data_IF_970514982916
#
_entry.id   IF_970514982916
#
_cell.length_a   1.000
_cell.length_b   1.000
_cell.length_c   1.000
_cell.angle_alpha   90.00
_cell.angle_beta   90.00
_cell.angle_gamma   90.00
#
_symmetry.space_group_name_H-M   'P 1'
#
loop_
_entity.id
_entity.type
_entity.pdbx_description
1 polymer ?
#
# COMPACT_ATOMS: atom_id res chain seq x y z
N UNK A 1 -12.90 3.44 -4.38
CA UNK A 1 -13.06 2.60 -3.76
C UNK A 1 -11.90 1.21 -4.23
N UNK A 2 -10.96 0.46 -4.16
CA UNK A 2 -10.44 -0.35 -4.67
C UNK A 2 -11.44 -1.18 -5.27
N UNK A 3 -11.58 -1.65 -6.31
CA UNK A 3 -11.64 -2.56 -7.07
C UNK A 3 -11.14 -4.04 -7.17
N UNK A 4 -11.11 -4.41 -5.52
CA UNK A 4 -10.13 -5.86 -5.73
C UNK A 4 -11.11 -7.13 -6.56
N UNK A 5 -10.02 -7.76 -6.66
CA UNK A 5 -10.77 -8.70 -7.51
C UNK A 5 -11.22 -10.07 -6.34
N UNK A 6 -12.65 -10.96 -6.66
CA UNK A 6 -13.10 -11.70 -5.52
C UNK A 6 -11.86 -12.71 -4.81
N UNK A 7 -10.54 -12.89 -5.50
CA UNK A 7 -9.52 -13.49 -4.77
C UNK A 7 -8.70 -13.06 -3.36
N UNK A 8 -8.76 -11.64 -3.90
CA UNK A 8 -8.03 -10.64 -2.91
C UNK A 8 -9.05 -10.80 -2.05
N UNK A 9 -10.38 -10.69 -1.88
CA UNK A 9 -11.41 -10.43 -1.05
C UNK A 9 -11.34 -11.55 -0.22
N UNK A 10 -11.22 -12.54 -0.85
CA UNK A 10 -11.34 -14.44 -0.05
C UNK A 10 -9.88 -14.52 0.54
N UNK A 11 -9.03 -13.62 0.23
CA UNK A 11 -7.77 -14.33 1.01
C UNK A 11 -7.20 -13.27 1.93
N UNK A 12 -8.19 -12.06 1.95
CA UNK A 12 -7.94 -10.66 2.44
C UNK A 12 -9.27 -11.31 3.64
N UNK A 13 -10.42 -12.00 3.79
CA UNK A 13 -11.38 -11.86 5.03
C UNK A 13 -10.88 -13.79 5.62
N UNK A 14 -10.51 -14.25 4.69
CA UNK A 14 -10.39 -15.93 5.27
C UNK A 14 -8.93 -16.24 4.89
N UNK A 15 -7.60 -15.48 5.19
CA UNK A 15 -6.58 -15.52 5.19
C UNK A 15 -6.34 -16.88 5.76
N UNK A 16 -5.35 -17.67 4.51
CA UNK A 16 -4.54 -19.32 4.54
C UNK A 16 -3.45 -19.00 5.39
N UNK A 17 -2.91 -20.18 6.25
CA UNK A 17 -1.95 -19.72 7.00
C UNK A 17 -1.69 -18.60 7.26
N UNK A 18 -2.21 -17.94 8.07
CA UNK A 18 -1.71 -16.70 8.99
C UNK A 18 -1.44 -17.60 10.54
N UNK A 19 -0.36 -16.79 10.72
CA UNK A 19 0.13 -17.10 12.24
C UNK A 19 1.70 -17.67 11.92
N UNK A 20 2.37 -18.16 12.79
CA UNK A 20 3.47 -18.72 12.73
C UNK A 20 3.33 -20.13 12.52
N UNK A 21 4.57 -20.87 11.56
CA UNK A 21 4.54 -22.05 11.85
C UNK A 21 4.96 -22.81 12.96
N UNK A 22 4.44 -23.64 13.48
CA UNK A 22 5.28 -25.07 14.90
C UNK A 22 6.35 -25.61 14.11
N UNK A 23 7.40 -25.35 14.74
CA UNK A 23 8.76 -25.99 14.73
C UNK A 23 9.50 -25.33 12.96
N UNK A 24 9.31 -23.84 12.51
CA UNK A 24 10.01 -23.44 11.82
C UNK A 24 11.33 -23.26 11.68
N UNK A 25 11.91 -23.82 10.72
CA UNK A 25 13.49 -23.60 10.43
C UNK A 25 13.80 -22.88 9.68
N UNK A 26 13.54 -21.95 9.09
CA UNK A 26 13.54 -20.76 8.23
C UNK A 26 12.92 -19.26 8.56
N UNK A 27 13.36 -18.03 8.63
CA UNK A 27 12.31 -17.05 8.87
C UNK A 27 13.02 -15.56 8.06
N UNK A 28 11.79 -15.05 7.88
CA UNK A 28 12.24 -14.03 6.65
C UNK A 28 11.45 -12.95 7.25
N UNK A 29 11.73 -11.57 8.33
CA UNK A 29 11.16 -10.66 8.64
C UNK A 29 11.47 -9.50 7.51
N UNK A 30 10.69 -8.79 7.11
CA UNK A 30 10.73 -7.26 6.14
C UNK A 30 9.80 -6.31 6.11
N UNK A 31 10.40 -5.18 5.82
CA UNK A 31 9.69 -4.28 6.12
C UNK A 31 9.59 -3.60 7.73
N UNK A 32 8.94 -2.61 7.88
CA UNK A 32 9.04 -2.06 9.23
C UNK A 32 7.46 -1.66 9.37
N UNK A 33 7.36 -1.30 10.85
CA UNK A 33 5.93 -0.87 11.84
C UNK A 33 5.76 0.18 11.19
N UNK A 34 6.87 1.02 11.24
CA UNK A 34 7.02 2.64 10.92
C UNK A 34 6.96 2.74 9.50
N UNK A 35 7.05 2.43 8.64
CA UNK A 35 6.70 2.15 7.31
C UNK A 35 5.21 2.20 6.77
N UNK A 36 4.36 1.61 7.59
CA UNK A 36 3.20 0.91 7.70
C UNK A 36 2.71 -0.34 7.23
N UNK A 37 3.85 -0.86 6.80
CA UNK A 37 3.50 -2.52 6.10
C UNK A 37 5.05 -3.37 6.76
N UNK A 38 4.69 -4.17 7.39
CA UNK A 38 5.68 -5.16 7.74
C UNK A 38 5.18 -6.94 7.58
N UNK A 39 5.66 -7.42 7.85
CA UNK A 39 6.00 -9.11 6.86
C UNK A 39 6.76 -9.99 7.78
N UNK A 40 6.65 -10.42 8.25
CA UNK A 40 7.17 -12.26 8.89
C UNK A 40 6.40 -13.29 8.07
N UNK A 41 7.86 -13.59 7.42
CA UNK A 41 7.03 -15.29 7.02
C UNK A 41 8.06 -16.60 7.65
N UNK A 42 7.47 -17.53 8.33
CA UNK A 42 8.01 -18.67 8.75
C UNK A 42 7.81 -19.72 8.25
N UNK A 43 9.27 -20.55 7.73
CA UNK A 43 8.92 -21.87 6.74
C UNK A 43 9.61 -22.84 7.62
N UNK A 44 8.55 -24.13 7.45
CA UNK A 44 8.87 -25.63 7.85
C UNK A 44 9.28 -26.11 6.57
N UNK A 45 10.91 -26.39 6.48
CA UNK A 45 11.63 -27.02 5.03
C UNK A 45 12.39 -28.52 5.42
N UNK A 46 12.03 -29.09 4.76
CA UNK A 46 12.81 -30.78 4.92
C UNK A 46 13.96 -30.73 4.35
N UNK A 47 14.97 -30.70 5.66
CA UNK A 47 16.46 -30.87 5.58
C UNK A 47 17.30 -31.74 4.09
N UNK A 48 16.54 -32.69 3.95
CA UNK A 48 17.22 -33.35 2.75
C UNK A 48 16.93 -33.22 1.17
N UNK A 49 15.94 -32.89 1.47
CA UNK A 49 15.45 -32.52 0.08
C UNK A 49 14.83 -30.81 -0.21
N UNK A 50 14.97 -29.82 0.76
CA UNK A 50 15.35 -28.74 0.42
C UNK A 50 12.85 -27.87 0.29
N UNK A 51 12.55 -29.12 0.10
CA UNK A 51 10.57 -29.02 0.07
C UNK A 51 10.34 -28.31 1.44
N UNK A 52 9.55 -27.08 0.92
CA UNK A 52 8.57 -26.42 1.77
C UNK A 52 7.38 -26.89 2.51
N UNK A 53 7.62 -28.10 3.80
CA UNK A 53 6.26 -28.83 4.31
C UNK A 53 5.22 -27.85 4.36
N UNK A 54 5.59 -26.75 5.18
CA UNK A 54 4.23 -25.84 5.77
C UNK A 54 5.13 -24.28 5.73
N UNK A 55 4.22 -23.20 5.57
CA UNK A 55 4.36 -22.02 5.28
C UNK A 55 3.65 -20.88 5.97
N UNK A 56 3.71 -20.38 7.03
CA UNK A 56 3.00 -19.30 7.92
C UNK A 56 3.30 -17.74 7.31
N UNK A 57 2.66 -17.07 8.26
CA UNK A 57 3.08 -15.73 8.04
C UNK A 57 2.05 -14.91 8.69
N UNK A 58 2.40 -13.45 9.27
CA UNK A 58 2.48 -12.74 9.90
C UNK A 58 2.67 -11.61 9.93
N UNK A 59 1.65 -10.55 9.21
CA UNK A 59 1.68 -9.56 8.68
C UNK A 59 0.57 -8.02 9.02
N UNK A 60 2.01 -6.59 9.45
CA UNK A 60 1.36 -5.61 9.51
C UNK A 60 1.03 -4.74 8.52
N UNK A 61 -0.27 -4.49 7.92
CA UNK A 61 -0.23 -3.69 6.74
C UNK A 61 -1.71 -3.58 6.25
N UNK A 62 -1.93 -3.46 4.65
CA UNK A 62 -3.29 -2.93 4.03
C UNK A 62 -3.76 -4.69 3.98
N UNK A 63 -5.02 -4.81 3.37
CA UNK A 63 -5.90 -5.71 3.11
C UNK A 63 -5.42 -6.07 2.22
N UNK A 64 -4.56 -5.71 0.57
CA UNK A 64 -3.13 -6.34 -0.32
C UNK A 64 -2.03 -6.88 0.57
N UNK A 65 -1.93 -6.35 1.73
CA UNK A 65 -0.87 -7.59 2.12
C UNK A 65 -0.80 -8.76 3.02
N UNK A 66 -2.05 -8.78 3.17
CA UNK A 66 -2.69 -10.03 3.81
C UNK A 66 -2.74 -11.24 2.81
N UNK A 67 -3.70 -10.32 2.01
CA UNK A 67 -4.21 -11.32 0.76
C UNK A 67 -2.47 -11.74 0.03
N UNK A 68 -1.53 -11.10 -0.40
CA UNK A 68 -0.73 -10.92 -0.89
C UNK A 68 0.00 -12.33 -0.04
N UNK A 69 0.75 -11.91 1.29
CA UNK A 69 0.85 -13.26 2.46
C UNK A 69 0.40 -14.39 2.13
N UNK A 70 -0.78 -14.38 2.24
CA UNK A 70 -2.04 -15.42 2.17
C UNK A 70 -1.46 -16.26 0.83
N UNK A 71 -1.76 -15.86 -0.32
CA UNK A 71 -1.27 -16.09 -1.60
C UNK A 71 -0.32 -16.92 -1.80
N UNK A 72 0.77 -16.27 -1.43
CA UNK A 72 2.38 -16.70 -1.23
C UNK A 72 2.58 -18.09 -0.88
N UNK A 73 2.31 -18.22 0.96
CA UNK A 73 2.32 -19.16 1.34
C UNK A 73 1.28 -20.32 1.01
N UNK A 74 0.53 -19.98 0.05
CA UNK A 74 -0.34 -21.16 -0.36
C UNK A 74 0.63 -21.43 -1.84
N UNK A 75 1.43 -20.55 -3.01
CA UNK A 75 1.96 -21.01 -3.40
C UNK A 75 3.27 -21.45 -3.43
N UNK A 76 4.09 -21.50 -2.30
CA UNK A 76 5.54 -21.86 -2.23
C UNK A 76 5.24 -23.62 -1.17
N UNK A 77 4.09 -23.81 -1.01
CA UNK A 77 3.90 -25.12 0.13
C UNK A 77 4.02 -26.38 -1.25
N UNK A 78 5.03 -27.33 -0.77
CA UNK A 78 5.12 -28.33 -1.80
C UNK A 78 6.57 -27.73 -2.64
N UNK A 79 7.14 -26.54 -2.82
CA UNK A 79 8.23 -26.69 -3.76
C UNK A 79 9.07 -26.67 -3.03
N UNK A 80 10.39 -26.94 -3.42
CA UNK A 80 11.85 -26.62 -3.21
C UNK A 80 12.20 -25.00 -3.09
N UNK A 81 13.50 -25.09 -2.48
CA UNK A 81 13.40 -23.79 -2.26
C UNK A 81 14.03 -22.78 -3.40
N UNK A 82 14.66 -23.54 -4.48
CA UNK A 82 14.75 -23.03 -5.80
C UNK A 82 13.77 -22.67 -6.42
N UNK A 83 13.19 -23.57 -6.54
CA UNK A 83 11.54 -23.76 -7.65
C UNK A 83 10.58 -22.29 -6.79
N UNK A 84 10.48 -22.25 -5.63
CA UNK A 84 9.72 -20.96 -4.74
C UNK A 84 10.73 -19.50 -5.13
N UNK A 85 12.12 -19.59 -4.75
CA UNK A 85 12.67 -18.73 -5.86
C UNK A 85 12.30 -17.72 -7.08
N UNK A 86 11.84 -18.55 -7.84
CA UNK A 86 11.73 -18.28 -9.11
C UNK A 86 9.88 -17.18 -9.26
N UNK A 87 9.43 -17.73 -8.22
CA UNK A 87 7.93 -17.22 -8.06
C UNK A 87 8.24 -15.58 -7.82
N UNK A 88 7.43 -15.01 -8.70
CA UNK A 88 7.75 -13.56 -8.82
C UNK A 88 6.75 -12.93 -8.37
N UNK A 89 6.83 -11.41 -8.30
CA UNK A 89 5.76 -10.34 -7.12
C UNK A 89 4.55 -10.30 -8.32
N UNK A 90 5.06 -10.44 -9.97
CA UNK A 90 3.43 -10.72 -10.54
C UNK A 90 2.99 -12.35 -10.67
N UNK A 91 3.70 -13.13 -10.52
CA UNK A 91 2.86 -14.48 -10.08
C UNK A 91 1.94 -14.40 -9.29
N UNK A 92 2.50 -13.21 -7.83
CA UNK A 92 1.50 -13.37 -6.88
C UNK A 92 0.53 -12.81 -6.98
N UNK A 93 0.81 -11.51 -7.79
CA UNK A 93 -0.63 -10.66 -8.25
C UNK A 93 -1.54 -11.44 -9.19
N UNK A 94 -0.94 -12.30 -9.57
CA UNK A 94 -1.75 -12.25 -11.13
C UNK A 94 -2.99 -13.93 -10.27
N UNK A 95 -2.42 -14.79 -9.37
CA UNK A 95 -2.47 -15.72 -8.52
C UNK A 95 -4.21 -15.25 -7.45
N UNK A 96 -3.75 -13.96 -7.27
CA UNK A 96 -5.05 -12.96 -6.73
C UNK A 96 -5.60 -12.48 -7.59
N UNK A 97 -5.49 -12.73 -9.07
CA UNK A 97 -6.63 -12.08 -10.33
C UNK A 97 -6.54 -10.84 -10.43
N UNK A 98 -5.36 -10.03 -10.42
CA UNK A 98 -4.45 -8.69 -10.48
C UNK A 98 -4.53 -8.21 -9.07
N UNK A 99 -3.53 -7.02 -8.46
CA UNK A 99 -4.10 -6.20 -7.56
C UNK A 99 -3.66 -4.84 -8.38
N UNK A 100 -4.39 -3.63 -7.62
CA UNK A 100 -4.45 -2.26 -8.01
C UNK A 100 -2.71 -2.12 -8.23
N UNK A 101 -2.24 -1.35 -9.12
CA UNK A 101 -1.00 -0.59 -9.51
C UNK A 101 -0.68 -0.41 -8.38
N UNK A 102 -1.44 0.50 -8.01
CA UNK A 102 -0.67 1.49 -5.88
C UNK A 102 -0.55 0.36 -5.09
N UNK A 103 -0.90 -1.21 -5.21
CA UNK A 103 -0.68 -2.07 -4.12
C UNK A 103 0.27 -3.59 -4.93
N UNK A 104 1.02 -3.21 -5.92
CA UNK A 104 2.16 -4.16 -6.21
C UNK A 104 3.22 -3.73 -5.30
N UNK A 105 3.50 -2.72 -4.38
CA UNK A 105 4.51 -3.34 -3.36
C UNK A 105 3.97 -4.15 -2.33
N UNK A 106 3.05 -4.46 -1.96
CA UNK A 106 2.32 -5.28 -0.93
C UNK A 106 2.81 -7.01 -1.67
N UNK A 107 3.13 -6.86 -3.01
CA UNK A 107 3.45 -8.30 -3.34
C UNK A 107 5.15 -9.06 -3.84
N UNK A 108 5.69 -7.25 -3.64
CA UNK A 108 6.83 -6.83 -3.65
C UNK A 108 7.53 -7.40 -2.49
N UNK A 109 6.68 -6.91 -0.97
CA UNK A 109 7.22 -7.30 0.46
C UNK A 109 6.99 -8.92 0.67
N UNK A 110 6.02 -9.81 -0.36
CA UNK A 110 5.96 -11.00 -0.25
C UNK A 110 7.22 -11.64 -0.60
N UNK A 111 7.52 -11.26 -1.72
CA UNK A 111 8.78 -12.31 -2.40
C UNK A 111 10.29 -11.88 -1.30
N UNK A 112 10.48 -10.72 -0.97
CA UNK A 112 11.67 -10.12 -0.17
C UNK A 112 11.56 -11.01 0.67
N UNK A 113 9.97 -10.85 1.74
CA UNK A 113 10.40 -12.08 2.96
C UNK A 113 10.54 -13.78 2.10
N UNK A 114 10.33 -13.60 1.09
CA UNK A 114 10.90 -15.32 1.30
C UNK A 114 12.09 -15.33 0.87
N UNK A 115 12.75 -14.46 0.40
CA UNK A 115 13.84 -14.54 -0.11
C UNK A 115 15.12 -14.47 1.04
N UNK A 116 14.42 -13.57 2.38
CA UNK A 116 14.98 -13.89 3.66
C UNK A 116 15.19 -14.57 4.22
N UNK A 117 13.80 -15.40 4.32
CA UNK A 117 13.67 -16.34 4.58
C UNK A 117 14.49 -17.58 4.15
N UNK A 118 14.65 -18.05 2.92
CA UNK A 118 15.30 -19.08 2.38
C UNK A 118 16.85 -18.55 2.58
N UNK A 119 17.54 -17.32 2.68
CA UNK A 119 19.13 -16.83 3.09
C UNK A 119 18.93 -17.46 4.65
N UNK A 120 18.32 -16.89 5.93
CA UNK A 120 18.07 -17.42 6.71
C UNK A 120 18.26 -19.20 7.16
N UNK A 121 17.70 -20.15 6.38
CA UNK A 121 17.66 -21.50 6.46
C UNK A 121 18.97 -21.64 5.53
N UNK A 122 19.86 -20.72 4.78
CA UNK A 122 21.09 -21.41 4.35
C UNK A 122 22.26 -20.74 5.21
N UNK A 123 22.11 -19.93 6.25
CA UNK A 123 23.06 -19.48 6.99
C UNK A 123 23.62 -18.18 6.43
N UNK A 124 22.95 -17.98 4.99
CA UNK A 124 23.61 -16.63 4.30
C UNK A 124 22.58 -15.51 5.29
N UNK A 125 23.83 -14.23 5.24
CA UNK A 125 23.31 -13.40 5.99
C UNK A 125 22.31 -12.42 4.51
N UNK A 126 20.85 -12.79 4.99
CA UNK A 126 19.97 -11.48 4.29
C UNK A 126 20.46 -9.92 4.95
N UNK A 127 21.24 -9.31 3.68
CA UNK A 127 20.98 -7.90 4.06
C UNK A 127 20.02 -7.50 3.75
N UNK A 128 19.06 -6.81 4.72
CA UNK A 128 17.80 -5.98 3.90
C UNK A 128 18.49 -4.25 3.04
N UNK A 129 19.24 -4.59 1.89
CA UNK A 129 19.94 -3.80 1.15
C UNK A 129 18.99 -1.97 1.52
N UNK A 130 18.26 -2.04 2.10
CA UNK A 130 17.68 -0.61 2.32
C UNK A 130 18.03 -0.22 2.73
N UNK A 131 19.74 -0.59 3.44
CA UNK A 131 19.67 0.75 4.53
C UNK A 131 21.82 0.62 3.77
N UNK A 132 22.03 0.45 2.56
CA UNK A 132 22.76 0.62 1.81
C UNK A 132 22.95 1.57 0.76
N UNK A 133 21.81 2.20 0.18
CA UNK A 133 21.65 2.99 -0.54
C UNK A 133 21.48 4.57 -0.46
N UNK A 134 22.07 4.95 -1.34
CA UNK A 134 21.61 6.83 -0.84
C UNK A 134 20.29 7.06 -0.66
N UNK A 135 19.19 7.11 0.43
CA UNK A 135 18.25 7.30 0.78
C UNK A 135 17.42 8.41 -0.07
N UNK A 136 16.57 8.04 -1.24
CA UNK A 136 16.25 8.68 -2.45
C UNK A 136 14.62 9.38 -1.99
N UNK A 137 13.84 8.34 -1.27
CA UNK A 137 12.66 8.86 -0.69
C UNK A 137 12.28 9.04 0.69
N UNK A 138 12.46 10.09 0.98
CA UNK A 138 12.43 10.53 2.82
C UNK A 138 10.89 9.69 2.97
N UNK A 139 10.05 10.18 2.52
CA UNK A 139 8.61 9.94 2.91
C UNK A 139 8.38 8.86 3.42
N UNK A 140 9.19 7.83 2.54
CA UNK A 140 8.60 5.97 2.89
C UNK A 140 10.14 5.32 3.12
N UNK A 141 11.07 6.16 3.48
CA UNK A 141 12.24 5.45 3.69
C UNK A 141 13.03 4.16 2.88
N UNK A 142 12.88 4.90 1.45
CA UNK A 142 13.26 3.74 0.14
C UNK A 142 14.40 4.47 -0.49
N UNK A 143 15.72 3.62 -0.38
CA UNK A 143 16.90 4.59 -1.10
C UNK A 143 16.92 3.73 -2.58
N UNK A 144 18.65 4.10 -3.66
CA UNK A 144 18.34 3.89 -4.18
C UNK A 144 18.46 2.25 -4.47
N UNK A 145 18.75 1.91 -4.03
CA UNK A 145 18.95 0.14 -4.52
C UNK A 145 17.95 -0.39 -4.46
N UNK A 146 16.91 -0.65 -3.52
CA UNK A 146 15.97 -0.41 -3.29
C UNK A 146 15.06 -0.63 -4.91
N UNK A 147 15.14 1.25 -5.28
CA UNK A 147 14.40 1.40 -6.79
C UNK A 147 15.01 0.71 -7.59
N UNK A 148 16.09 0.55 -8.04
CA UNK A 148 16.88 -0.10 -9.07
C UNK A 148 16.69 -1.16 -8.75
N UNK A 149 16.66 -2.27 -8.15
CA UNK A 149 16.53 -3.63 -7.84
C UNK A 149 15.03 -3.90 -8.65
N UNK A 150 14.04 -3.03 -8.17
CA UNK A 150 12.48 -3.04 -7.95
C UNK A 150 12.65 -2.72 -10.05
N UNK A 151 13.18 -1.48 -10.25
CA UNK A 151 13.02 -1.44 -12.16
C UNK A 151 14.02 -2.67 -12.76
N UNK A 152 14.54 -3.18 -12.41
CA UNK A 152 15.58 -4.17 -13.37
C UNK A 152 14.34 -5.50 -13.25
N UNK A 153 13.83 -5.68 -11.94
CA UNK A 153 13.19 -7.32 -11.61
C UNK A 153 11.84 -6.76 -12.76
N UNK A 154 11.02 -5.73 -12.22
CA UNK A 154 9.74 -5.45 -13.09
C UNK A 154 9.64 -5.31 -14.78
N UNK A 155 11.19 -4.26 -14.94
CA UNK A 155 11.45 -3.63 -16.47
C UNK A 155 10.43 -2.43 -16.27
N UNK A 156 10.42 -1.51 -14.94
CA UNK A 156 9.49 -0.57 -15.29
C UNK A 156 10.26 0.62 -16.13
N UNK A 157 9.57 1.33 -16.54
CA UNK A 157 9.86 2.45 -17.23
C UNK A 157 9.03 3.52 -16.77
N UNK A 158 8.27 4.07 -15.74
CA UNK A 158 7.62 5.49 -15.38
C UNK A 158 8.09 5.77 -13.80
N UNK A 159 7.80 6.84 -13.33
CA UNK A 159 8.14 7.43 -11.94
C UNK A 159 6.68 6.80 -11.57
N UNK A 160 5.52 6.43 -11.96
CA UNK A 160 4.27 6.12 -11.67
C UNK A 160 4.36 4.16 -11.07
N UNK A 161 5.04 3.60 -12.30
CA UNK A 161 5.62 2.35 -11.98
C UNK A 161 6.31 2.19 -10.50
N UNK A 162 7.27 3.11 -10.80
CA UNK A 162 8.52 2.57 -9.34
C UNK A 162 7.59 3.11 -8.22
N UNK A 163 6.53 4.18 -8.14
CA UNK A 163 5.53 4.01 -7.05
C UNK A 163 4.73 3.58 -6.99
N UNK A 164 4.49 2.90 -7.59
CA UNK A 164 2.99 1.44 -7.32
C UNK A 164 4.11 -0.04 -7.07
N UNK A 165 4.99 0.58 -7.22
CA UNK A 165 5.86 -1.23 -6.52
C UNK A 165 6.94 -1.12 -5.70
N UNK A 166 7.44 0.88 -5.06
CA UNK A 166 8.09 0.72 -4.21
C UNK A 166 7.19 1.83 -3.16
N UNK A 167 6.40 2.64 -3.57
CA UNK A 167 6.03 3.88 -2.87
C UNK A 167 6.81 5.18 -3.18
N UNK A 168 8.30 5.23 -3.30
CA UNK A 168 9.09 6.09 -3.35
C UNK A 168 8.67 7.47 -4.64
N UNK A 169 8.31 8.60 -4.47
CA UNK A 169 7.92 9.00 -5.42
C UNK A 169 5.77 9.51 -4.75
N UNK A 170 5.55 8.65 -4.64
CA UNK A 170 3.61 8.98 -3.91
C UNK A 170 3.39 9.78 -2.66
N UNK A 171 4.16 10.66 -2.36
CA UNK A 171 4.18 11.50 -0.89
C UNK A 171 4.47 12.77 -1.54
N UNK A 172 5.50 13.61 -0.55
CA UNK A 172 6.35 15.14 -1.21
C UNK A 172 6.73 15.14 -2.59
N UNK A 173 6.34 14.30 -3.36
CA UNK A 173 6.94 14.07 -4.70
C UNK A 173 8.67 14.54 -4.78
N UNK A 174 9.28 14.91 -3.39
CA UNK A 174 10.87 15.66 -3.90
C UNK A 174 11.53 14.66 -4.30
N UNK A 175 11.49 13.33 -4.16
CA UNK A 175 12.10 12.35 -5.01
C UNK A 175 12.27 12.25 -6.37
N UNK A 176 11.05 13.17 -7.01
CA UNK A 176 10.97 12.38 -8.16
C UNK A 176 12.20 12.37 -9.56
N UNK A 177 13.01 13.86 -9.33
CA UNK A 177 13.89 13.76 -9.77
C UNK A 177 15.15 12.93 -9.60
N UNK A 178 15.69 12.06 -8.59
CA UNK A 178 16.14 10.94 -8.35
C UNK A 178 15.48 9.90 -8.85
N UNK A 179 14.49 9.59 -8.65
CA UNK A 179 13.83 7.98 -9.91
C UNK A 179 14.01 8.89 -11.15
N UNK A 180 14.02 9.68 -11.63
CA UNK A 180 14.26 9.65 -13.03
C UNK A 180 15.57 9.54 -13.57
N UNK A 181 16.51 9.99 -12.60
CA UNK A 181 17.62 10.02 -12.66
C UNK A 181 18.32 8.38 -12.43
N UNK A 182 17.55 7.18 -11.70
CA UNK A 182 17.99 6.32 -11.57
C UNK A 182 17.09 5.27 -12.75
N UNK A 183 16.19 5.84 -13.05
CA UNK A 183 15.10 5.26 -14.51
C UNK A 183 16.00 5.25 -16.01
N UNK A 184 16.54 6.75 -15.68
CA UNK A 184 17.23 6.99 -17.12
C UNK A 184 19.09 6.37 -16.89
N UNK A 185 19.37 5.85 -16.22
CA UNK A 185 20.33 4.80 -15.60
C UNK A 185 20.28 3.31 -16.45
N UNK A 186 18.95 2.72 -15.56
CA UNK A 186 18.31 1.30 -15.77
C UNK A 186 18.06 1.12 -17.40
N UNK A 187 17.18 2.49 -17.88
CA UNK A 187 16.54 1.96 -19.14
C UNK A 187 17.86 2.18 -20.07
N UNK A 188 18.61 2.97 -19.84
CA UNK A 188 19.75 3.19 -20.87
C UNK A 188 20.86 1.57 -20.90
N UNK A 189 21.55 1.53 -19.40
CA UNK A 189 21.21 -0.29 -19.68
C UNK A 189 20.64 -1.31 -20.39
N UNK A 190 19.60 -0.81 -20.44
CA UNK A 190 18.66 -2.08 -21.33
C UNK A 190 18.97 -1.41 -22.39
N UNK A 191 19.41 -0.89 -23.33
CA UNK A 191 19.18 0.15 -24.50
C UNK A 191 18.00 0.66 -25.00
N UNK A 192 16.95 1.34 -24.05
CA UNK A 192 15.98 1.81 -23.52
C UNK A 192 16.03 3.14 -23.76
N UNK A 193 15.14 4.46 -23.82
CA UNK A 193 15.29 5.56 -23.73
C UNK A 193 14.30 6.35 -22.62
N UNK A 194 14.53 7.02 -21.60
CA UNK A 194 13.69 7.58 -20.55
C UNK A 194 13.12 8.38 -21.05
N UNK A 195 11.98 8.56 -20.83
CA UNK A 195 10.75 10.11 -21.85
C UNK A 195 10.59 10.56 -20.55
N UNK A 196 10.54 11.52 -20.01
CA UNK A 196 9.86 12.38 -18.85
C UNK A 196 9.14 12.56 -18.81
N UNK A 197 7.89 12.36 -18.38
CA UNK A 197 6.37 12.55 -18.29
C UNK A 197 5.76 11.45 -19.23
N UNK A 198 6.24 10.40 -19.71
CA UNK A 198 5.55 9.41 -20.32
C UNK A 198 4.85 8.51 -19.17
N UNK A 199 4.02 8.61 -19.48
CA UNK A 199 2.73 7.42 -18.25
C UNK A 199 2.94 6.28 -19.29
N UNK A 200 3.38 5.34 -18.27
CA UNK A 200 3.76 3.77 -18.42
C UNK A 200 3.18 3.33 -19.44
N UNK A 201 3.58 2.54 -20.79
CA UNK A 201 2.60 1.45 -21.47
C UNK A 201 1.82 0.68 -21.03
N UNK A 202 0.62 0.84 -20.86
CA UNK A 202 0.03 -0.41 -20.39
C UNK A 202 0.32 -1.67 -21.04
N UNK A 203 0.54 -2.71 -20.33
CA UNK A 203 0.71 -3.73 -21.05
C UNK A 203 -0.86 -4.14 -21.35
N UNK A 204 -0.82 -4.13 -22.85
CA UNK A 204 -2.15 -4.81 -23.48
C UNK A 204 -2.12 -5.81 -23.18
N UNK A 205 -3.11 -6.16 -21.85
CA UNK A 205 -3.55 -7.90 -21.72
C UNK A 205 -4.82 -7.56 -20.45
N UNK A 206 -5.28 -6.60 -20.07
CA UNK A 206 -6.13 -6.45 -19.68
C UNK A 206 -7.66 -6.26 -20.24
N UNK A 207 -8.23 -7.49 -20.08
CA UNK A 207 -9.36 -7.66 -20.70
C UNK A 207 -10.48 -6.40 -20.12
N UNK A 208 -10.74 -5.53 -20.50
CA UNK A 208 -11.61 -4.19 -19.94
C UNK A 208 -13.18 -5.20 -20.32
N UNK A 209 -13.38 -5.42 -18.79
CA UNK A 209 -14.83 -6.20 -18.39
C UNK A 209 -15.24 -4.12 -18.33
N UNK A 210 -16.59 -4.17 -19.34
CA UNK A 210 -17.58 -3.05 -19.64
C UNK A 210 -18.32 -3.17 -18.44
N UNK A 211 -17.78 -2.76 -17.18
CA UNK A 211 -18.59 -1.92 -15.97
C UNK A 211 -19.22 -0.94 -16.65
N UNK A 212 -20.94 -0.69 -16.76
CA UNK A 212 -21.35 0.06 -16.83
C UNK A 212 -21.01 1.59 -15.67
N UNK A 213 -20.69 2.40 -16.72
CA UNK A 213 -20.03 3.61 -16.56
C UNK A 213 -20.95 4.14 -15.14
N UNK A 214 -21.17 4.66 -13.91
CA UNK A 214 -22.32 5.41 -13.59
C UNK A 214 -21.82 6.90 -13.95
N UNK A 215 -23.16 6.80 -14.95
CA UNK A 215 -23.77 8.37 -15.37
C UNK A 215 -23.16 9.84 -13.93
N UNK A 216 -21.75 10.09 -14.52
CA UNK A 216 -21.46 11.03 -13.64
C UNK A 216 -22.22 12.23 -14.13
N UNK A 217 -22.92 12.38 -13.36
CA UNK A 217 -23.88 13.67 -13.83
C UNK A 217 -22.43 15.16 -13.67
N UNK A 218 -22.87 15.61 -14.74
CA UNK A 218 -21.58 16.55 -14.80
C UNK A 218 -21.65 17.84 -13.02
N UNK A 219 -20.44 17.62 -12.70
CA UNK A 219 -20.12 18.18 -11.69
C UNK A 219 -19.62 20.21 -12.55
N UNK A 220 -21.14 20.80 -12.42
CA UNK A 220 -21.44 22.04 -12.58
C UNK A 220 -20.28 22.84 -11.96
N UNK A 221 -19.27 23.07 -12.20
CA UNK A 221 -18.61 24.05 -11.62
C UNK A 221 -19.69 24.92 -10.48
N UNK A 222 -19.54 24.43 -9.54
CA UNK A 222 -20.24 25.41 -8.04
C UNK A 222 -19.45 26.44 -7.67
N UNK A 223 -19.98 27.68 -7.98
CA UNK A 223 -19.47 29.06 -7.66
C UNK A 223 -19.06 28.72 -6.04
N UNK A 224 -17.85 29.70 -5.77
CA UNK A 224 -17.57 29.74 -4.48
C UNK A 224 -18.63 29.37 -3.16
N UNK A 225 -18.76 28.43 -2.46
CA UNK A 225 -19.47 28.27 -1.89
C UNK A 225 -19.72 28.94 -0.76
N UNK A 226 -20.89 29.22 -0.30
CA UNK A 226 -21.01 30.52 1.23
C UNK A 226 -20.07 29.88 2.47
N UNK A 227 -19.73 29.90 3.48
CA UNK A 227 -18.91 28.93 4.68
C UNK A 227 -20.46 28.26 5.37
N UNK A 228 -21.69 28.99 4.89
CA UNK A 228 -22.78 28.05 5.60
C UNK A 228 -23.36 26.77 4.98
N UNK A 229 -23.30 27.13 3.24
CA UNK A 229 -23.43 26.23 2.46
C UNK A 229 -22.65 25.12 2.24
N UNK A 230 -20.89 25.81 2.85
CA UNK A 230 -19.81 24.61 2.48
C UNK A 230 -19.88 23.68 3.66
N UNK A 231 -20.07 24.30 4.88
CA UNK A 231 -20.61 23.26 6.48
C UNK A 231 -21.74 22.38 6.16
N UNK A 232 -22.88 23.02 5.62
CA UNK A 232 -23.92 21.61 5.04
C UNK A 232 -23.28 20.27 4.36
N UNK A 233 -21.95 20.76 2.91
CA UNK A 233 -21.71 19.65 2.09
C UNK A 233 -20.90 19.20 2.88
N UNK A 234 -19.85 19.36 3.99
CA UNK A 234 -19.10 18.82 4.83
C UNK A 234 -19.75 17.90 5.70
N UNK A 235 -20.90 18.01 6.21
CA UNK A 235 -22.26 17.47 7.45
C UNK A 235 -22.70 16.09 6.46
N UNK A 236 -23.78 16.50 5.35
CA UNK A 236 -23.95 15.39 4.14
C UNK A 236 -23.16 14.56 4.08
N UNK A 237 -21.60 14.45 3.71
CA UNK A 237 -20.81 13.68 3.85
C UNK A 237 -20.08 12.53 4.73
N UNK A 238 -20.08 13.71 6.21
CA UNK A 238 -20.30 12.64 6.85
C UNK A 238 -21.19 11.52 7.53
N UNK A 239 -22.36 12.50 7.21
CA UNK A 239 -23.91 11.61 7.50
C UNK A 239 -23.85 10.28 6.66
N UNK A 240 -23.22 10.71 5.25
CA UNK A 240 -23.64 9.38 4.34
C UNK A 240 -22.20 8.27 4.99
N UNK A 241 -21.20 8.66 5.57
CA UNK A 241 -20.36 7.92 6.22
C UNK A 241 -19.77 6.73 7.27
N UNK A 242 -21.17 7.49 7.91
CA UNK A 242 -21.74 7.29 9.72
C UNK A 242 -22.30 5.58 9.86
N UNK A 243 -22.55 5.53 8.42
CA UNK A 243 -23.33 4.15 8.52
C UNK A 243 -22.39 2.84 8.26
N UNK A 244 -21.03 3.47 7.71
CA UNK A 244 -19.83 2.48 7.56
C UNK A 244 -19.84 2.11 8.84
N UNK A 245 -19.16 3.44 9.58
CA UNK A 245 -17.95 3.47 10.44
C UNK A 245 -19.06 2.84 11.81
N UNK A 246 -20.13 3.56 11.97
CA UNK A 246 -20.97 2.59 13.35
C UNK A 246 -20.82 0.85 12.86
N UNK A 247 -21.03 0.62 11.63
CA UNK A 247 -20.87 -1.19 11.36
C UNK A 247 -19.75 -1.69 11.89
N UNK A 248 -18.83 -0.49 12.30
CA UNK A 248 -17.03 -0.85 12.30
C UNK A 248 -16.94 -0.63 14.15
N UNK A 249 -18.12 -0.12 14.66
CA UNK A 249 -18.60 0.14 16.35
C UNK A 249 -17.83 1.44 16.81
N UNK A 250 -17.49 2.62 15.22
CA UNK A 250 -17.27 4.09 15.60
C UNK A 250 -18.07 4.61 14.81
N UNK A 251 -18.09 6.25 15.29
CA UNK A 251 -18.57 7.36 14.86
C UNK A 251 -17.55 8.48 14.86
N UNK A 252 -18.11 9.24 13.79
CA UNK A 252 -17.47 10.47 13.29
C UNK A 252 -18.54 11.90 13.50
N UNK A 253 -17.82 13.08 13.96
CA UNK A 253 -19.00 14.02 14.78
C UNK A 253 -17.87 15.19 14.17
N UNK A 254 -18.63 16.69 13.08
CA UNK A 254 -18.22 17.33 13.27
C UNK A 254 -17.96 18.71 14.12
N UNK A 255 -16.82 19.17 14.43
CA UNK A 255 -16.47 19.87 15.88
C UNK A 255 -16.53 21.85 15.62
N UNK A 256 -15.74 21.61 14.10
CA UNK A 256 -15.40 23.19 13.22
C UNK A 256 -14.63 23.24 12.30
N UNK A 257 -14.91 24.07 11.33
CA UNK A 257 -13.97 24.08 10.34
C UNK A 257 -13.42 25.48 10.30
N UNK A 258 -12.40 25.58 9.97
CA UNK A 258 -11.48 26.70 9.84
C UNK A 258 -10.64 26.70 8.80
N UNK A 259 -11.14 27.62 7.63
CA UNK A 259 -10.51 27.78 6.29
C UNK A 259 -10.75 26.36 5.74
N UNK A 260 -9.41 25.47 5.62
CA UNK A 260 -8.97 24.36 4.70
C UNK A 260 -8.92 23.42 6.12
N UNK A 261 -8.83 23.50 7.23
CA UNK A 261 -8.82 22.92 7.72
C UNK A 261 -10.62 22.62 8.81
N UNK A 262 -10.23 21.29 8.67
CA UNK A 262 -12.03 20.44 9.50
C UNK A 262 -11.61 19.58 10.21
N UNK A 263 -12.21 20.07 11.57
CA UNK A 263 -12.02 19.47 13.04
C UNK A 263 -13.26 18.53 13.33
N UNK A 264 -12.60 17.26 13.38
CA UNK A 264 -13.74 15.71 13.37
C UNK A 264 -13.29 15.42 14.64
N UNK A 265 -14.26 15.05 15.28
CA UNK A 265 -13.83 14.29 16.64
C UNK A 265 -14.25 12.64 16.33
N UNK A 266 -13.45 11.52 16.30
CA UNK A 266 -14.06 9.90 16.39
C UNK A 266 -14.42 9.72 17.50
N UNK A 267 -15.27 8.51 18.10
CA UNK A 267 -15.85 8.30 18.61
C UNK A 267 -16.07 6.36 18.89
N UNK A 268 -16.14 5.77 19.61
CA UNK A 268 -16.06 4.47 19.18
C UNK A 268 -15.07 3.87 19.39
N UNK A 269 -15.11 2.79 18.86
CA UNK A 269 -13.73 1.95 18.40
C UNK A 269 -12.98 2.62 17.22
N UNK A 270 -13.13 3.44 16.65
CA UNK A 270 -12.41 4.67 16.05
C UNK A 270 -11.69 5.56 16.74
N UNK A 271 -12.08 5.84 18.10
CA UNK A 271 -11.09 7.04 18.85
C UNK A 271 -9.83 5.79 19.86
N UNK A 272 -8.39 6.09 19.29
CA UNK A 272 -7.52 5.60 19.51
C UNK A 272 -6.89 4.43 19.56
N UNK A 273 -7.88 3.93 18.23
CA UNK A 273 -7.10 2.62 17.46
C UNK A 273 -6.20 3.35 16.27
N UNK A 274 -5.25 2.58 16.45
CA UNK A 274 -4.00 2.65 14.97
C UNK A 274 -4.46 3.44 13.86
N UNK A 275 -6.20 2.57 13.19
CA UNK A 275 -6.85 2.92 12.26
C UNK A 275 -7.42 4.09 11.96
N UNK A 276 -6.91 4.96 13.29
CA UNK A 276 -8.10 6.26 13.47
C UNK A 276 -7.67 7.09 12.10
N UNK A 277 -6.04 7.10 11.64
CA UNK A 277 -5.48 7.48 10.65
C UNK A 277 -6.20 7.27 9.20
N UNK A 278 -6.73 6.16 8.92
CA UNK A 278 -6.88 5.64 8.25
C UNK A 278 -8.18 6.05 7.72
N UNK A 279 -8.98 6.08 8.86
CA UNK A 279 -10.19 6.47 8.93
C UNK A 279 -10.67 7.76 8.70
N UNK A 280 -9.46 8.96 9.03
CA UNK A 280 -9.22 10.19 8.63
C UNK A 280 -9.29 10.32 7.69
N UNK A 281 -8.20 9.49 6.87
CA UNK A 281 -7.52 10.07 5.64
C UNK A 281 -8.91 9.40 4.25
N UNK A 282 -9.78 8.15 4.38
CA UNK A 282 -10.88 8.29 3.60
C UNK A 282 -12.01 9.15 3.49
N UNK A 283 -11.90 9.72 4.80
CA UNK A 283 -12.83 11.36 5.28
C UNK A 283 -12.22 12.39 4.66
N UNK A 284 -11.15 12.36 4.29
CA UNK A 284 -10.32 13.47 3.62
C UNK A 284 -10.76 13.58 2.44
N UNK A 285 -10.73 12.43 1.84
CA UNK A 285 -10.35 12.38 0.57
C UNK A 285 -11.79 12.37 0.09
N UNK A 286 -13.25 11.81 0.86
CA UNK A 286 -14.41 12.14 -0.08
C UNK A 286 -14.83 13.53 0.09
N UNK A 287 -13.99 14.32 0.95
CA UNK A 287 -14.60 15.64 1.43
C UNK A 287 -14.15 16.46 0.33
N UNK A 288 -12.24 16.23 -0.35
CA UNK A 288 -11.67 16.38 -1.42
C UNK A 288 -12.70 16.38 -3.05
N UNK A 289 -13.03 14.86 -2.95
CA UNK A 289 -13.64 14.62 -3.90
C UNK A 289 -15.27 15.70 -4.14
N UNK A 290 -15.47 15.78 -2.59
CA UNK A 290 -17.23 16.43 -2.92
C UNK A 290 -17.48 17.90 -3.12
N UNK A 291 -16.38 18.83 -1.81
CA UNK A 291 -15.68 20.04 -2.36
C UNK A 291 -15.42 20.54 -3.49
N UNK A 292 -14.41 19.88 -4.47
CA UNK A 292 -13.85 20.19 -4.86
C UNK A 292 -12.62 21.10 -5.13
N UNK A 293 -12.03 20.83 -3.50
CA UNK A 293 -11.09 21.58 -3.22
C UNK A 293 -10.18 21.11 -2.19
N UNK A 294 -8.65 21.10 -1.70
CA UNK A 294 -8.46 20.46 -0.84
C UNK A 294 -8.00 21.00 0.07
N UNK A 295 -8.77 19.83 0.95
CA UNK A 295 -9.63 20.44 2.58
C UNK A 295 -8.52 19.19 3.48
N UNK A 296 -8.22 20.05 4.76
CA UNK A 296 -7.14 18.71 5.88
C UNK A 296 -8.50 18.56 6.95
N UNK A 297 -8.16 17.70 6.99
CA UNK A 297 -9.37 16.28 8.43
C UNK A 297 -8.29 16.20 9.33
N UNK A 298 -8.82 16.91 10.30
CA UNK A 298 -7.90 17.16 11.77
C UNK A 298 -8.43 16.29 13.14
N UNK A 299 -7.84 15.52 13.76
CA UNK A 299 -8.70 14.83 14.76
C UNK A 299 -8.79 16.01 15.90
N UNK A 300 -9.92 16.40 16.56
CA UNK A 300 -10.22 17.44 17.72
C UNK A 300 -9.35 17.49 18.50
N UNK A 301 -8.38 16.19 19.01
CA UNK A 301 -7.81 16.00 20.07
C UNK A 301 -6.67 16.24 19.47
N UNK A 302 -5.74 17.21 18.18
CA UNK A 302 -4.84 17.85 18.01
C UNK A 302 -4.57 19.22 17.38
N UNK A 303 -5.79 20.05 18.54
CA UNK A 303 -5.97 20.92 17.83
C UNK A 303 -5.22 21.90 18.86
N UNK A 304 -4.55 22.91 17.97
CA UNK A 304 -3.53 23.24 18.72
C UNK A 304 -4.03 24.48 20.05
N UNK A 305 -3.89 24.45 21.00
CA UNK A 305 -4.78 25.60 21.73
C UNK A 305 -4.12 26.83 21.95
N UNK A 306 -4.70 27.91 21.76
CA UNK A 306 -4.82 29.33 21.42
C UNK A 306 -4.30 29.78 22.62
N UNK A 307 -3.24 30.11 23.00
CA UNK A 307 -3.02 30.69 24.11
C UNK A 307 -3.71 32.12 24.21
N UNK A 308 -4.76 32.53 24.58
CA UNK A 308 -4.77 33.68 24.80
C UNK A 308 -4.28 34.54 25.30
N UNK A 309 -3.86 35.00 24.51
CA UNK A 309 -2.50 36.54 25.43
C UNK A 309 -3.33 37.17 26.97
N UNK A 310 -2.21 37.47 27.39
CA UNK A 310 -2.61 38.12 28.71
C UNK A 310 -2.17 39.57 28.35
#
# INVERSE_FOLDING_TARGET
MWDYSETVKEHFYNPRNAGAVTEANAVGDVGSISCGDALRLTLKVEPETEVILDAGFQTFGCGSAIASSSALTEMIKGKTLDEALQITNQDIADFLGGLPPEKMHCSVMGREALQAAIANYRGEEWEDDHEEGALVCKCFAIDEVLIRDTIRANHLSSIEDVTNYTKAGGGCSSCHEGIEKILSEEMAARGETFVPGAIGKKKEGVVKLKSPKPEAAPVAARGKLTTVQRIRVIEEVLEGLRPALKADGGDVELMEVDGKNIYVKLTGACSGCQMAAMTLGGVQQKLIETLGEFVKVIPHSERPVAIEGV
#
